data_IF_640258631779
#
_entry.id   IF_640258631779
#
_cell.length_a   1.000
_cell.length_b   1.000
_cell.length_c   1.000
_cell.angle_alpha   90.00
_cell.angle_beta   90.00
_cell.angle_gamma   90.00
#
_symmetry.space_group_name_H-M   'P 1'
#
loop_
_entity.id
_entity.type
_entity.pdbx_description
1 polymer ?
#
# COMPACT_ATOMS: atom_id res chain seq x y z
N UNK A 1 22.36 -4.54 2.18
CA UNK A 1 21.42 -5.14 2.36
C UNK A 1 20.24 -3.70 2.50
N UNK A 2 19.20 -3.83 1.16
CA UNK A 2 18.64 -2.75 1.50
C UNK A 2 17.11 -3.10 1.60
N UNK A 3 16.43 -2.66 2.27
CA UNK A 3 15.65 -3.30 3.15
C UNK A 3 14.31 -2.14 2.36
N UNK A 4 13.40 -2.52 1.37
CA UNK A 4 12.37 -1.90 1.06
C UNK A 4 11.03 -1.93 1.33
N UNK A 5 10.02 -1.51 2.31
CA UNK A 5 9.23 -1.50 2.55
C UNK A 5 8.15 -1.95 1.52
N UNK A 6 6.62 -2.32 1.59
CA UNK A 6 5.67 -2.50 0.64
C UNK A 6 5.46 -0.94 0.30
N UNK A 7 4.82 -0.95 -1.19
CA UNK A 7 3.96 0.21 -1.21
C UNK A 7 2.35 -0.22 -1.40
N UNK A 8 2.08 1.03 -0.68
CA UNK A 8 0.23 0.70 -1.30
C UNK A 8 -0.37 1.49 -2.21
N UNK A 9 -1.12 1.20 -3.09
CA UNK A 9 -1.77 1.44 -4.16
C UNK A 9 -2.88 1.70 -3.57
N UNK A 10 -3.17 3.31 -3.96
CA UNK A 10 -4.73 3.20 -3.08
C UNK A 10 -5.41 3.93 -4.06
N UNK A 11 -6.60 4.16 -4.55
CA UNK A 11 -7.67 5.15 -5.31
C UNK A 11 -7.77 6.52 -4.41
N UNK A 12 -6.99 7.49 -5.22
CA UNK A 12 -7.63 8.53 -4.45
C UNK A 12 -9.54 9.07 -4.04
N UNK A 13 -9.64 8.80 -5.33
CA UNK A 13 -11.39 8.98 -4.78
C UNK A 13 -12.25 8.49 -3.97
N UNK A 14 -11.42 6.87 -3.71
CA UNK A 14 -12.42 6.52 -3.06
C UNK A 14 -11.78 5.96 -1.96
N UNK A 15 -10.86 6.17 -1.58
CA UNK A 15 -9.57 5.72 -0.50
C UNK A 15 -9.46 4.49 -0.38
N UNK A 16 -9.88 3.45 -1.42
CA UNK A 16 -10.08 2.33 -1.48
C UNK A 16 -8.03 1.88 -1.91
N UNK A 17 -7.77 0.80 -1.19
CA UNK A 17 -6.12 0.16 -1.60
C UNK A 17 -6.94 -0.78 -2.04
N UNK A 18 -6.04 -0.73 -3.69
CA UNK A 18 -5.97 -0.94 -5.20
C UNK A 18 -5.13 -2.42 -4.87
N UNK A 19 -4.02 -1.86 -4.58
CA UNK A 19 -2.80 -3.26 -4.43
C UNK A 19 -1.80 -2.80 -3.86
N UNK A 20 -0.94 -3.97 -2.99
CA UNK A 20 -0.02 -3.53 -2.24
C UNK A 20 1.62 -4.28 -2.95
N UNK A 21 2.54 -3.84 -3.09
CA UNK A 21 3.68 -4.09 -3.46
C UNK A 21 4.09 -5.62 -2.80
N UNK A 22 4.54 -6.45 -2.52
CA UNK A 22 5.41 -7.61 -1.77
C UNK A 22 6.78 -6.34 -1.05
N UNK A 23 7.36 -6.40 0.30
CA UNK A 23 8.43 -6.26 0.89
C UNK A 23 9.53 -6.75 0.11
N UNK A 24 10.26 -6.05 -0.18
CA UNK A 24 12.04 -6.19 -1.00
C UNK A 24 13.02 -6.18 -0.16
N UNK A 25 14.07 -7.21 0.07
CA UNK A 25 14.89 -7.26 0.90
C UNK A 25 16.07 -8.13 0.62
N UNK A 26 17.36 -7.46 0.50
CA UNK A 26 18.50 -7.98 0.36
C UNK A 26 19.41 -7.20 -1.08
N UNK A 27 19.60 -7.48 -2.28
CA UNK A 27 20.17 -6.99 -3.68
C UNK A 27 19.01 -6.04 -4.34
N UNK A 28 18.31 -5.26 -3.85
CA UNK A 28 16.77 -4.61 -4.07
C UNK A 28 17.36 -2.96 -4.62
N UNK A 29 17.18 -2.74 -5.96
CA UNK A 29 17.09 -0.98 -5.97
C UNK A 29 16.13 -0.70 -5.64
N UNK A 30 15.96 0.29 -5.24
CA UNK A 30 14.84 1.39 -5.22
C UNK A 30 14.17 1.69 -6.58
N UNK A 31 12.61 0.72 -6.58
CA UNK A 31 12.20 1.11 -8.40
C UNK A 31 11.41 2.33 -8.05
N UNK A 32 11.11 3.23 -9.27
CA UNK A 32 10.00 4.04 -9.21
C UNK A 32 8.73 3.74 -9.06
N UNK A 33 7.85 4.52 -8.47
CA UNK A 33 6.17 4.57 -8.42
C UNK A 33 6.01 4.41 -9.86
N UNK A 34 6.29 4.72 -10.62
CA UNK A 34 5.28 4.86 -12.26
C UNK A 34 6.16 3.90 -13.13
N UNK A 35 6.92 3.19 -12.36
CA UNK A 35 7.42 1.84 -13.10
C UNK A 35 6.61 0.68 -12.54
N UNK A 36 6.57 0.79 -11.19
CA UNK A 36 5.56 0.01 -10.46
C UNK A 36 4.13 0.06 -11.32
N UNK A 37 3.57 1.11 -11.52
CA UNK A 37 2.33 1.44 -11.89
C UNK A 37 2.49 1.23 -13.21
N UNK A 38 2.97 1.12 -14.26
CA UNK A 38 3.82 0.82 -15.65
C UNK A 38 4.10 -1.04 -15.56
N UNK A 39 4.33 -1.44 -14.46
CA UNK A 39 4.54 -2.81 -14.38
C UNK A 39 3.63 -3.97 -14.31
N UNK A 40 2.62 -3.48 -13.03
CA UNK A 40 1.45 -3.85 -12.84
C UNK A 40 0.31 -3.62 -13.39
N UNK A 41 -0.42 -4.66 -13.98
CA UNK A 41 -1.38 -4.44 -14.92
C UNK A 41 -2.74 -3.52 -14.26
N UNK A 42 -3.02 -4.51 -13.05
CA UNK A 42 -3.71 -4.03 -12.07
C UNK A 42 -3.56 -2.69 -11.68
N UNK A 43 -2.80 -1.59 -11.99
CA UNK A 43 -2.19 -0.27 -11.30
C UNK A 43 -2.74 0.29 -12.67
N UNK A 44 -2.38 -0.28 -14.00
CA UNK A 44 -2.49 0.23 -15.41
C UNK A 44 -3.70 0.56 -15.26
N UNK A 45 -4.48 -0.01 -15.43
CA UNK A 45 -6.41 -0.05 -15.04
C UNK A 45 -6.93 1.77 -14.50
N UNK A 46 -6.03 2.29 -14.00
CA UNK A 46 -5.98 3.20 -13.00
C UNK A 46 -5.43 4.22 -13.26
N UNK A 47 -6.05 5.25 -13.79
CA UNK A 47 -5.28 6.74 -13.97
C UNK A 47 -3.99 6.91 -12.68
N UNK A 48 -3.12 7.14 -13.11
CA UNK A 48 -1.84 7.43 -12.25
C UNK A 48 -2.04 8.54 -11.57
N UNK A 49 -2.71 9.36 -12.40
CA UNK A 49 -3.32 10.65 -11.36
C UNK A 49 -4.53 10.34 -10.35
N UNK A 50 -5.07 9.60 -10.15
CA UNK A 50 -6.02 9.09 -8.93
C UNK A 50 -5.64 8.06 -8.20
N UNK A 51 -4.66 7.50 -8.84
CA UNK A 51 -3.80 6.19 -7.73
C UNK A 51 -3.40 7.21 -7.05
N UNK A 52 -2.96 6.78 -5.42
CA UNK A 52 -1.82 7.36 -4.71
C UNK A 52 -0.92 6.19 -4.45
N UNK A 53 0.03 6.80 -3.85
CA UNK A 53 0.86 5.91 -3.27
C UNK A 53 1.66 5.69 -2.10
N UNK A 54 1.89 4.94 -1.14
CA UNK A 54 2.17 4.82 0.50
C UNK A 54 3.46 4.44 0.05
N UNK A 55 4.57 4.67 0.26
CA UNK A 55 5.33 4.27 1.15
C UNK A 55 5.72 4.00 2.21
N UNK A 56 5.84 2.44 2.53
CA UNK A 56 5.54 1.90 3.89
C UNK A 56 7.00 1.56 4.24
N UNK A 57 7.55 1.96 5.75
CA UNK A 57 9.15 1.19 6.08
C UNK A 57 8.97 -0.25 6.12
N UNK A 58 10.52 -1.01 5.98
CA UNK A 58 10.25 -2.35 5.72
C UNK A 58 9.31 -3.10 6.90
N UNK A 59 8.79 -4.29 7.05
CA UNK A 59 8.05 -4.64 7.84
C UNK A 59 6.66 -3.48 9.11
N UNK A 60 7.14 -1.97 8.61
CA UNK A 60 6.08 -1.42 8.80
C UNK A 60 4.25 -1.99 8.38
N UNK A 61 3.89 -1.52 10.02
CA UNK A 61 1.78 -2.22 10.03
C UNK A 61 1.84 -3.67 9.11
N UNK A 62 3.05 -4.17 9.75
CA UNK A 62 2.59 -6.33 8.99
C UNK A 62 1.91 -6.71 10.42
N UNK A 63 2.09 -6.43 11.46
CA UNK A 63 1.17 -6.85 12.12
C UNK A 63 -0.46 -6.29 12.33
N UNK A 64 -0.18 -5.10 12.03
CA UNK A 64 -1.98 -4.39 11.78
C UNK A 64 -2.38 -4.92 10.09
N UNK A 65 -1.78 -5.86 9.19
CA UNK A 65 -2.77 -6.29 8.57
C UNK A 65 -2.68 -7.68 8.56
N UNK A 66 -1.91 -8.24 9.48
CA UNK A 66 -2.51 -9.78 9.78
C UNK A 66 -3.37 -9.72 10.92
N UNK A 67 -4.08 -8.71 12.07
CA UNK A 67 -4.79 -8.46 12.90
C UNK A 67 -5.95 -7.83 12.53
N UNK A 68 -5.82 -7.32 10.89
CA UNK A 68 -7.08 -5.75 10.42
C UNK A 68 -7.89 -7.23 9.50
N UNK A 69 -9.36 -6.53 9.87
CA UNK A 69 -10.47 -7.32 9.18
C UNK A 69 -10.76 -6.59 8.19
N UNK A 70 -9.80 -5.53 8.06
CA UNK A 70 -10.28 -4.77 6.54
C UNK A 70 -9.07 -3.59 6.91
N UNK A 71 -8.48 -2.69 5.90
CA UNK A 71 -7.63 -1.40 5.94
C UNK A 71 -8.36 -0.90 4.20
N UNK A 72 -8.01 0.22 4.61
CA UNK A 72 -8.08 1.56 3.28
C UNK A 72 -7.17 2.87 4.36
N UNK A 73 -7.13 3.50 2.58
CA UNK A 73 -6.66 5.03 2.70
C UNK A 73 -7.17 6.01 3.05
N UNK A 74 -6.96 6.87 3.78
CA UNK A 74 -7.80 8.31 4.31
C UNK A 74 -7.39 9.04 2.81
N UNK A 75 -8.12 9.74 2.00
CA UNK A 75 -7.77 10.51 1.04
C UNK A 75 -7.14 12.01 1.83
N UNK A 76 -7.66 12.31 3.42
CA UNK A 76 -7.38 13.42 3.85
C UNK A 76 -6.33 13.33 4.50
N UNK A 77 -5.67 12.52 5.35
CA UNK A 77 -4.80 12.52 5.97
C UNK A 77 -3.55 11.53 5.35
N UNK A 78 -3.67 11.51 3.87
CA UNK A 78 -2.76 10.17 2.96
C UNK A 78 -1.98 9.11 4.00
N UNK A 79 -2.57 8.61 5.34
CA UNK A 79 -2.27 7.05 6.03
C UNK A 79 -3.59 6.02 5.95
N UNK A 80 -2.77 4.96 5.69
CA UNK A 80 -3.50 3.86 5.93
C UNK A 80 -3.84 3.52 7.37
N UNK A 81 -5.20 3.42 7.37
CA UNK A 81 -5.71 2.90 8.49
C UNK A 81 -6.75 1.36 8.16
N UNK A 82 -6.47 1.32 9.32
CA UNK A 82 -6.83 -0.16 9.71
C UNK A 82 -8.04 -0.19 10.20
N UNK A 83 -9.01 -1.33 10.00
CA UNK A 83 -10.06 -1.73 11.22
C UNK A 83 -10.01 -3.17 11.30
N UNK A 84 -9.44 -3.19 12.52
CA UNK A 84 -9.83 -4.70 13.59
C UNK A 84 -10.79 -4.79 13.70
N UNK A 85 -11.61 -6.17 14.02
CA UNK A 85 -12.91 -6.61 14.28
C UNK A 85 -12.75 -6.10 16.13
N UNK A 86 -13.71 -5.18 15.70
CA UNK A 86 -13.96 -4.94 17.34
C UNK A 86 -14.68 -6.11 18.50
N UNK A 87 -13.47 -6.70 19.01
CA UNK A 87 -13.68 -7.66 20.17
C UNK A 87 -15.13 -7.44 21.14
N UNK A 88 -16.14 -7.42 20.61
CA UNK A 88 -17.54 -7.59 21.57
C UNK A 88 -16.91 -8.74 22.33
N UNK A 89 -16.23 -8.05 23.59
CA UNK A 89 -16.15 -8.85 24.90
C UNK A 89 -17.65 -8.34 25.82
#
# INVERSE_FOLDING_TARGET
MDEIGSRVFWDKVSGKVVFVTPESAGDVAETSVEDDVAFYPQLCDYDNDKIGVIQLEYQQHKQEFEQAVSYWVNSTTQTLEFKHQEEDE
#
